data_IF_903922206905
#
_entry.id   IF_903922206905
#
_cell.length_a   1.000
_cell.length_b   1.000
_cell.length_c   1.000
_cell.angle_alpha   90.00
_cell.angle_beta   90.00
_cell.angle_gamma   90.00
#
_symmetry.space_group_name_H-M   'P 1'
#
loop_
_entity.id
_entity.type
_entity.pdbx_description
1 polymer ?
#
# COMPACT_ATOMS: atom_id res chain seq x y z
N UNK A 1 -16.19 6.50 -0.17
CA UNK A 1 -14.90 5.36 -0.47
C UNK A 1 -14.40 6.06 -1.43
N UNK A 2 -12.80 6.03 -1.27
CA UNK A 2 -11.80 6.93 -2.43
C UNK A 2 -10.52 6.15 -2.39
N UNK A 3 -10.71 5.23 -3.47
CA UNK A 3 -9.46 4.29 -3.68
C UNK A 3 -8.23 4.31 -4.68
N UNK A 4 -8.85 5.97 -5.38
CA UNK A 4 -7.60 6.58 -6.04
C UNK A 4 -7.54 8.49 -5.26
N UNK A 5 -6.12 8.58 -4.90
CA UNK A 5 -6.06 9.84 -4.31
C UNK A 5 -4.74 10.70 -5.56
N UNK A 6 -5.25 11.57 -6.19
CA UNK A 6 -4.46 12.69 -7.40
C UNK A 6 -3.27 13.37 -6.26
N UNK A 7 -2.10 12.76 -6.64
CA UNK A 7 -1.09 13.32 -6.13
C UNK A 7 0.03 13.83 -7.23
N UNK A 8 0.77 12.92 -7.33
CA UNK A 8 1.43 12.91 -8.58
C UNK A 8 1.08 12.52 -10.17
N UNK A 9 1.55 13.07 -11.41
CA UNK A 9 1.39 12.38 -12.75
C UNK A 9 2.01 11.25 -13.24
N UNK A 10 1.64 9.82 -13.34
CA UNK A 10 2.30 8.76 -13.33
C UNK A 10 2.76 8.44 -14.52
N UNK A 11 2.98 9.39 -15.61
CA UNK A 11 3.84 10.02 -16.31
C UNK A 11 4.70 10.93 -16.57
N UNK A 12 4.97 12.02 -16.11
CA UNK A 12 6.03 12.77 -15.90
C UNK A 12 6.79 12.69 -14.53
N UNK A 13 5.82 12.01 -13.35
CA UNK A 13 6.05 12.23 -12.10
C UNK A 13 6.31 13.46 -11.56
N UNK A 14 5.52 14.40 -12.01
CA UNK A 14 5.32 15.96 -11.19
C UNK A 14 4.04 15.84 -10.58
N UNK A 15 3.29 16.60 -9.77
CA UNK A 15 2.38 17.21 -8.68
C UNK A 15 0.99 17.23 -9.96
N UNK A 16 0.11 16.35 -9.91
CA UNK A 16 -1.39 16.94 -10.53
C UNK A 16 -2.01 18.18 -10.33
N UNK A 17 -1.47 18.50 -9.06
CA UNK A 17 -1.92 19.95 -8.59
C UNK A 17 -3.60 19.76 -8.18
N UNK A 18 -4.21 21.51 -8.29
CA UNK A 18 -5.36 21.42 -8.38
C UNK A 18 -6.66 20.91 -9.81
N UNK A 19 -5.66 20.87 -10.88
CA UNK A 19 -5.95 20.40 -12.19
C UNK A 19 -6.90 19.34 -12.17
N UNK A 20 -7.97 19.23 -13.12
CA UNK A 20 -8.83 17.82 -13.65
C UNK A 20 -7.91 17.06 -14.38
N UNK A 21 -7.35 15.70 -13.44
CA UNK A 21 -6.68 14.81 -14.29
C UNK A 21 -7.52 14.36 -15.25
N UNK A 22 -6.80 13.23 -16.04
CA UNK A 22 -7.35 12.36 -16.91
C UNK A 22 -6.94 11.25 -16.32
N UNK A 23 -8.40 10.40 -16.24
CA UNK A 23 -8.42 8.75 -15.86
C UNK A 23 -7.89 7.98 -17.17
N UNK A 24 -7.28 7.30 -17.06
CA UNK A 24 -6.40 6.21 -17.87
C UNK A 24 -6.82 5.02 -17.62
N UNK A 25 -7.50 4.06 -18.17
CA UNK A 25 -7.81 2.68 -17.68
C UNK A 25 -7.40 1.73 -18.72
N UNK A 26 -6.28 0.64 -18.30
CA UNK A 26 -5.01 -0.46 -18.91
C UNK A 26 -6.38 -1.38 -18.77
N UNK A 27 -6.72 -2.30 -19.79
CA UNK A 27 -7.80 -3.57 -19.53
C UNK A 27 -6.81 -4.56 -19.99
N UNK A 28 -7.11 -5.36 -18.64
CA UNK A 28 -6.21 -6.62 -18.79
C UNK A 28 -6.82 -7.62 -18.89
N UNK A 29 -8.38 -7.41 -19.67
CA UNK A 29 -9.96 -8.60 -19.92
C UNK A 29 -10.03 -8.95 -18.56
N UNK A 30 -9.79 -9.51 -17.63
CA UNK A 30 -10.35 -9.84 -15.91
C UNK A 30 -9.99 -9.17 -14.95
N UNK A 31 -8.75 -7.87 -15.44
CA UNK A 31 -8.59 -6.90 -14.00
C UNK A 31 -8.39 -5.66 -15.08
N UNK A 32 -8.18 -4.88 -14.07
CA UNK A 32 -7.75 -3.52 -15.19
C UNK A 32 -6.67 -2.70 -14.24
N UNK A 33 -6.21 -1.50 -14.45
CA UNK A 33 -6.02 -0.70 -14.13
C UNK A 33 -5.75 1.03 -14.23
N UNK A 34 -6.26 1.61 -13.20
CA UNK A 34 -7.07 3.35 -13.27
C UNK A 34 -6.14 4.47 -12.63
N UNK A 35 -5.42 4.95 -13.42
CA UNK A 35 -4.44 5.65 -12.99
C UNK A 35 -4.35 7.24 -13.46
N UNK A 36 -3.77 8.23 -13.17
CA UNK A 36 -3.86 9.55 -13.32
C UNK A 36 -3.16 10.18 -13.69
N UNK A 37 -3.13 10.86 -14.92
CA UNK A 37 -2.41 11.89 -15.41
C UNK A 37 -2.80 13.58 -15.71
N UNK A 38 -1.93 14.15 -16.15
CA UNK A 38 -1.69 15.84 -17.03
C UNK A 38 -3.04 16.08 -17.78
N UNK A 39 -4.15 16.13 -17.76
CA UNK A 39 -4.95 16.26 -18.51
C UNK A 39 -4.30 17.29 -20.11
N UNK A 40 -4.10 16.60 -21.40
CA UNK A 40 -4.28 17.56 -22.11
C UNK A 40 -2.42 17.91 -22.74
N UNK A 41 -1.73 17.54 -21.32
CA UNK A 41 -0.26 17.31 -21.15
C UNK A 41 0.77 16.36 -21.43
N UNK A 42 0.32 15.45 -20.38
CA UNK A 42 0.78 14.03 -20.80
C UNK A 42 0.00 12.65 -21.04
N UNK A 43 -1.96 12.85 -20.98
CA UNK A 43 -2.41 12.21 -21.27
C UNK A 43 -3.68 12.31 -21.47
N UNK A 44 -4.80 11.97 -22.84
CA UNK A 44 -6.49 12.21 -22.85
C UNK A 44 -7.00 10.85 -22.07
N UNK A 45 -8.48 11.06 -21.49
CA UNK A 45 -9.11 9.96 -20.81
C UNK A 45 -9.13 9.10 -21.86
N UNK A 46 -8.80 7.74 -21.21
CA UNK A 46 -9.20 6.66 -22.56
C UNK A 46 -8.80 5.59 -21.16
N UNK A 47 -10.35 4.56 -21.72
CA UNK A 47 -9.90 3.24 -21.82
C UNK A 47 -9.68 2.13 -22.83
N UNK A 48 -8.06 1.63 -22.42
CA UNK A 48 -7.15 1.04 -23.60
C UNK A 48 -7.83 -0.38 -23.08
N UNK A 49 -8.19 -0.86 -24.29
CA UNK A 49 -8.20 -2.34 -24.65
C UNK A 49 -7.48 -2.90 -25.15
N UNK A 50 -6.33 -2.24 -25.79
CA UNK A 50 -5.21 -3.04 -26.31
C UNK A 50 -3.97 -3.15 -25.77
N UNK A 51 -3.57 -4.40 -25.92
CA UNK A 51 -2.31 -5.12 -24.87
C UNK A 51 -1.39 -4.26 -24.96
N UNK A 52 -0.46 -3.36 -25.30
CA UNK A 52 0.98 -3.34 -25.52
C UNK A 52 0.60 -2.20 -24.37
N UNK A 53 0.39 -2.30 -22.54
CA UNK A 53 0.58 -1.55 -21.80
C UNK A 53 2.00 -0.79 -22.20
N UNK A 54 1.88 0.65 -22.18
CA UNK A 54 3.50 1.64 -22.67
C UNK A 54 3.45 2.28 -20.82
N UNK A 55 4.26 1.70 -20.13
CA UNK A 55 4.68 2.33 -18.90
C UNK A 55 5.96 3.47 -19.02
N UNK A 56 5.96 4.39 -19.18
CA UNK A 56 7.25 5.52 -19.20
C UNK A 56 7.68 5.13 -17.78
N UNK A 57 7.60 5.24 -17.14
CA UNK A 57 8.43 4.97 -15.63
C UNK A 57 8.12 3.92 -15.01
N UNK A 58 9.46 2.25 -15.03
CA UNK A 58 9.63 1.49 -14.14
C UNK A 58 9.96 2.33 -13.08
N UNK A 59 9.29 2.03 -11.64
CA UNK A 59 9.90 2.40 -10.70
C UNK A 59 9.55 3.67 -10.20
N UNK A 60 8.69 3.63 -9.49
CA UNK A 60 8.25 4.95 -8.38
C UNK A 60 6.67 5.15 -8.14
N UNK A 61 5.87 4.74 -8.02
CA UNK A 61 4.61 4.78 -7.29
C UNK A 61 4.99 5.32 -6.14
N UNK A 62 3.87 6.68 -5.81
CA UNK A 62 3.98 7.20 -4.86
C UNK A 62 3.25 6.30 -3.80
N UNK A 63 3.71 6.08 -2.61
CA UNK A 63 2.56 5.83 -1.78
C UNK A 63 2.78 6.52 -0.40
N UNK A 64 2.06 6.43 0.48
CA UNK A 64 1.65 6.79 1.52
C UNK A 64 1.69 5.52 2.98
N UNK A 65 2.68 5.82 3.87
CA UNK A 65 2.57 5.01 5.19
C UNK A 65 2.82 5.62 6.60
N UNK A 66 2.50 5.30 7.91
CA UNK A 66 2.44 5.96 8.66
C UNK A 66 2.71 4.09 9.95
N UNK A 67 3.07 4.47 11.13
CA UNK A 67 3.90 3.48 12.07
C UNK A 67 2.85 3.52 13.40
N UNK A 68 2.05 2.56 13.84
CA UNK A 68 1.25 3.12 15.36
C UNK A 68 1.31 1.57 15.96
N UNK A 69 0.84 1.72 16.69
CA UNK A 69 0.20 0.67 17.61
C UNK A 69 -1.10 0.31 17.68
N UNK A 70 -1.63 -1.05 16.93
CA UNK A 70 -2.96 -1.29 17.49
C UNK A 70 -3.10 -2.44 18.18
N UNK A 71 -4.94 -2.44 18.36
CA UNK A 71 -5.12 -3.21 19.76
C UNK A 71 -5.45 -4.44 19.16
N UNK A 72 -4.87 -5.62 19.25
CA UNK A 72 -5.62 -6.44 18.92
C UNK A 72 -5.45 -7.81 19.81
N UNK A 73 -6.96 -7.99 20.50
CA UNK A 73 -7.65 -9.28 21.23
C UNK A 73 -6.68 -8.94 22.92
N UNK A 74 -6.97 -7.06 22.94
CA UNK A 74 -6.40 -6.45 24.24
C UNK A 74 -4.96 -6.31 24.51
N UNK A 75 -4.29 -7.18 23.17
CA UNK A 75 -2.84 -6.41 23.13
C UNK A 75 -2.49 -5.42 21.92
N UNK A 76 -1.61 -4.64 22.90
CA UNK A 76 -0.64 -3.99 21.36
C UNK A 76 0.20 -4.82 20.82
N UNK A 77 -0.03 -4.48 19.08
CA UNK A 77 0.89 -4.85 18.20
C UNK A 77 1.56 -4.08 17.40
N UNK A 78 2.53 -3.61 16.80
CA UNK A 78 3.21 -2.91 16.38
C UNK A 78 2.39 -3.04 14.86
N UNK A 79 2.62 -2.05 14.18
CA UNK A 79 1.75 -1.84 12.87
C UNK A 79 2.28 -1.11 11.97
N UNK A 80 2.45 -1.15 10.40
CA UNK A 80 2.87 -0.36 9.31
C UNK A 80 1.27 -0.72 8.32
N UNK A 81 1.14 0.78 8.64
CA UNK A 81 -0.23 1.24 7.91
C UNK A 81 0.23 1.44 6.12
N UNK A 82 -0.16 1.23 5.50
CA UNK A 82 0.71 1.23 3.97
C UNK A 82 -0.97 1.68 2.92
N UNK A 83 -0.78 2.96 2.35
CA UNK A 83 -1.59 2.65 1.12
C UNK A 83 -0.94 2.83 -0.29
N UNK A 84 -0.58 1.77 -0.73
CA UNK A 84 -0.15 1.64 -2.10
C UNK A 84 -0.72 2.02 -3.57
N UNK A 85 -2.13 2.71 -3.04
CA UNK A 85 -2.93 2.96 -3.95
C UNK A 85 -3.22 4.37 -4.33
N UNK A 86 -2.19 4.93 -3.56
CA UNK A 86 -1.98 6.59 -4.24
C UNK A 86 -1.69 6.37 -5.97
N UNK A 87 -2.78 7.20 -6.27
CA UNK A 87 -2.73 7.89 -7.47
C UNK A 87 -3.01 6.40 -8.62
N UNK A 88 -3.33 4.87 -8.29
CA UNK A 88 -3.33 4.02 -9.08
C UNK A 88 -4.51 2.68 -8.20
N UNK A 89 -5.93 2.77 -9.24
CA UNK A 89 -6.77 1.80 -8.19
C UNK A 89 -6.85 0.45 -9.36
N UNK A 90 -7.40 -0.63 -8.59
CA UNK A 90 -7.63 -1.82 -9.83
C UNK A 90 -9.07 -1.69 -9.99
N UNK A 91 -9.34 -2.71 -10.88
CA UNK A 91 -10.62 -2.80 -11.25
C UNK A 91 -10.61 -4.52 -11.52
N UNK A 92 -11.81 -5.35 -10.71
CA UNK A 92 -11.78 -6.53 -11.09
C UNK A 92 -12.91 -6.43 -11.85
N UNK A 93 -13.33 -7.56 -13.13
CA UNK A 93 -14.47 -8.14 -13.94
C UNK A 93 -14.80 -9.20 -12.89
N UNK A 94 -16.26 -8.59 -12.42
CA UNK A 94 -16.89 -9.57 -11.67
C UNK A 94 -18.86 -9.81 -12.68
N UNK A 95 -18.94 -11.15 -12.80
CA UNK A 95 -19.75 -11.07 -13.58
C UNK A 95 -20.08 -9.79 -14.45
N UNK A 96 -19.24 -9.37 -15.27
CA UNK A 96 -19.50 -8.70 -16.62
C UNK A 96 -19.57 -6.78 -16.16
N UNK A 97 -19.30 -7.08 -15.02
CA UNK A 97 -19.43 -5.84 -13.98
C UNK A 97 -17.93 -5.36 -13.60
N UNK A 98 -17.18 -4.38 -13.72
CA UNK A 98 -16.00 -3.96 -13.33
C UNK A 98 -16.27 -3.29 -11.90
N UNK A 99 -15.66 -3.88 -11.42
CA UNK A 99 -15.59 -3.13 -9.36
C UNK A 99 -14.35 -2.90 -9.27
N UNK A 100 -14.43 -1.44 -9.05
CA UNK A 100 -12.62 -0.76 -8.26
C UNK A 100 -12.76 -1.64 -6.85
N UNK A 101 -11.01 -2.09 -6.86
CA UNK A 101 -10.59 -2.48 -5.66
C UNK A 101 -9.28 -1.49 -5.31
N UNK A 102 -8.65 -1.61 -4.18
CA UNK A 102 -7.43 -1.38 -3.66
C UNK A 102 -6.38 -1.92 -4.67
N UNK A 103 -5.65 -1.86 -5.19
CA UNK A 103 -4.42 -2.20 -5.85
C UNK A 103 -3.71 -3.95 -5.10
N UNK A 104 -4.24 -3.42 -3.36
CA UNK A 104 -4.10 -4.54 -2.50
C UNK A 104 -5.29 -4.95 -1.73
N UNK A 105 -6.12 -4.91 -2.25
CA UNK A 105 -7.70 -5.02 -1.85
C UNK A 105 -7.99 -6.56 -1.84
N UNK A 106 -9.04 -7.04 -1.20
CA UNK A 106 -9.55 -8.49 -1.54
C UNK A 106 -9.72 -8.71 -3.12
N UNK A 107 -9.06 -10.08 -3.60
CA UNK A 107 -9.31 -10.38 -4.73
C UNK A 107 -8.18 -9.96 -5.87
N UNK A 108 -7.30 -8.36 -5.00
CA UNK A 108 -6.13 -8.28 -5.99
C UNK A 108 -5.09 -9.09 -5.98
N UNK A 109 -4.54 -9.48 -7.16
CA UNK A 109 -3.09 -9.67 -7.51
C UNK A 109 -2.36 -9.51 -6.42
N UNK A 110 -2.01 -8.37 -6.19
CA UNK A 110 -1.03 -7.98 -5.06
C UNK A 110 -1.21 -8.57 -3.59
N UNK A 111 -2.85 -8.79 -2.95
CA UNK A 111 -2.88 -9.31 -2.31
C UNK A 111 -2.82 -10.53 -2.19
N UNK A 112 -2.67 -11.36 -3.50
CA UNK A 112 -2.83 -12.63 -3.43
C UNK A 112 -1.44 -13.34 -3.52
N UNK A 113 -0.69 -12.31 -3.95
CA UNK A 113 1.27 -12.69 -4.19
C UNK A 113 1.74 -12.47 -2.69
N UNK A 114 0.90 -11.15 -1.96
CA UNK A 114 1.62 -10.99 -0.36
C UNK A 114 0.72 -12.35 0.66
N UNK A 115 -0.13 -12.89 -0.13
CA UNK A 115 -1.04 -13.66 0.94
C UNK A 115 -1.76 -12.90 2.08
N UNK A 116 -2.01 -11.28 1.83
CA UNK A 116 -2.65 -10.67 2.92
C UNK A 116 -3.87 -11.30 3.05
N UNK A 117 -4.84 -10.77 4.23
CA UNK A 117 -5.91 -11.60 4.69
C UNK A 117 -6.38 -9.91 4.92
N UNK A 118 -8.49 -10.40 4.47
CA UNK A 118 -9.49 -9.17 5.11
C UNK A 118 -9.05 -8.69 6.60
N UNK A 119 -8.63 -7.68 6.95
CA UNK A 119 -8.56 -7.40 8.46
C UNK A 119 -9.70 -7.67 9.70
N UNK A 120 -10.85 -7.30 8.64
CA UNK A 120 -12.07 -7.93 9.27
C UNK A 120 -12.43 -9.21 9.20
N UNK A 121 -11.90 -10.24 9.18
CA UNK A 121 -11.86 -11.27 8.75
C UNK A 121 -10.91 -12.26 10.56
N UNK A 122 -10.55 -10.79 10.96
CA UNK A 122 -9.42 -10.90 12.39
C UNK A 122 -8.24 -10.99 11.88
N UNK A 123 -7.08 -10.91 12.76
CA UNK A 123 -6.10 -10.76 13.10
C UNK A 123 -5.13 -11.71 12.16
N UNK A 124 -4.24 -11.34 11.19
CA UNK A 124 -3.56 -12.79 10.90
C UNK A 124 -2.41 -13.62 11.60
N UNK A 125 -2.45 -14.60 11.59
CA UNK A 125 -1.60 -15.46 12.79
C UNK A 125 -0.19 -14.87 12.20
N UNK A 126 0.44 -15.25 14.01
CA UNK A 126 1.71 -14.72 13.30
C UNK A 126 2.87 -15.59 13.00
N UNK A 127 3.15 -16.14 11.85
CA UNK A 127 3.51 -16.91 11.56
C UNK A 127 4.53 -17.15 10.08
N UNK A 128 5.37 -17.80 9.97
CA UNK A 128 6.67 -17.30 8.95
C UNK A 128 6.34 -17.29 7.49
N UNK A 129 5.86 -17.95 7.08
CA UNK A 129 5.27 -18.39 6.10
C UNK A 129 5.44 -16.84 4.62
N UNK A 130 5.66 -15.61 5.52
CA UNK A 130 5.71 -14.29 4.80
C UNK A 130 6.76 -13.93 3.84
N UNK A 131 6.44 -13.52 2.22
CA UNK A 131 7.44 -13.23 1.41
C UNK A 131 8.17 -12.17 1.42
N UNK A 132 7.46 -11.27 2.82
CA UNK A 132 7.62 -10.04 3.15
C UNK A 132 9.13 -9.79 4.24
N UNK A 133 9.47 -8.90 4.39
CA UNK A 133 11.22 -9.35 6.08
C UNK A 133 10.68 -7.21 6.38
N UNK A 134 10.37 -7.79 7.65
CA UNK A 134 10.37 -6.20 8.52
C UNK A 134 11.89 -6.33 8.75
N UNK A 135 11.97 -4.93 8.38
CA UNK A 135 13.52 -4.21 8.87
C UNK A 135 13.60 -2.79 9.52
N UNK A 136 14.24 -2.69 10.59
CA UNK A 136 14.43 -1.52 11.68
C UNK A 136 15.25 -0.85 11.30
N UNK A 137 15.22 0.39 10.95
CA UNK A 137 16.65 1.65 10.86
C UNK A 137 16.43 2.37 12.41
N UNK A 138 16.99 3.12 11.75
CA UNK A 138 17.55 4.22 13.08
C UNK A 138 16.20 5.07 13.08
N UNK A 139 15.05 5.13 13.79
CA UNK A 139 13.70 5.88 13.90
C UNK A 139 13.00 5.16 12.81
N UNK A 140 13.19 4.40 11.96
CA UNK A 140 12.11 3.79 11.12
C UNK A 140 11.86 2.22 11.25
N UNK A 141 10.51 2.26 10.63
CA UNK A 141 10.01 0.55 10.23
C UNK A 141 10.23 0.27 9.19
N UNK A 142 10.17 -0.59 8.36
CA UNK A 142 9.89 -0.40 7.14
C UNK A 142 9.53 -2.03 7.22
N UNK A 143 9.15 -2.60 5.58
CA UNK A 143 9.08 -4.14 5.33
C UNK A 143 9.25 -3.69 3.75
N UNK A 144 10.08 -4.67 3.58
CA UNK A 144 10.98 -5.03 2.10
C UNK A 144 9.51 -6.55 1.86
N UNK A 145 8.79 -6.03 0.59
CA UNK A 145 8.16 -7.38 -0.45
C UNK A 145 8.03 -7.21 -1.53
N UNK A 146 8.49 -8.41 -2.38
CA UNK A 146 8.54 -8.22 -3.98
C UNK A 146 9.34 -7.55 -4.56
N UNK A 147 9.36 -6.22 -5.04
CA UNK A 147 10.07 -4.92 -5.50
C UNK A 147 10.20 -3.75 -4.73
N UNK A 148 9.07 -3.87 -3.86
CA UNK A 148 8.63 -2.67 -3.19
C UNK A 148 9.22 -2.38 -1.45
N UNK A 149 9.80 -1.37 -1.21
CA UNK A 149 10.13 -1.49 0.25
C UNK A 149 9.38 -0.07 0.49
N UNK A 150 8.58 -0.43 1.65
CA UNK A 150 7.56 0.36 2.35
C UNK A 150 8.01 0.59 3.54
N UNK A 151 8.32 2.15 4.01
CA UNK A 151 8.49 2.45 5.05
C UNK A 151 7.69 3.88 6.15
N UNK A 152 8.11 3.81 7.01
CA UNK A 152 7.63 5.10 8.16
C UNK A 152 8.65 5.56 9.06
N UNK A 153 8.23 6.70 9.15
CA UNK A 153 8.92 6.80 10.90
C UNK A 153 8.11 6.37 12.35
N UNK A 154 8.91 5.91 12.94
CA UNK A 154 8.61 4.72 14.67
C UNK A 154 9.38 5.40 15.66
N UNK A 155 8.35 5.64 16.47
CA UNK A 155 9.32 5.76 18.10
C UNK A 155 9.91 5.10 18.62
N UNK A 156 10.85 4.97 19.48
CA UNK A 156 11.30 4.08 20.14
C UNK A 156 10.66 3.07 20.77
N UNK A 157 9.44 3.32 21.08
CA UNK A 157 8.53 2.55 22.05
C UNK A 157 7.93 1.71 21.00
N UNK A 158 7.62 2.07 19.49
CA UNK A 158 7.12 1.23 18.66
C UNK A 158 8.38 0.36 18.09
N UNK A 159 9.32 1.10 17.97
CA UNK A 159 10.79 -0.21 17.63
C UNK A 159 10.83 -1.29 18.69
N UNK A 160 10.73 -0.62 19.97
CA UNK A 160 10.96 -1.74 20.92
C UNK A 160 9.62 -2.64 21.19
N UNK A 161 8.64 -2.41 20.60
CA UNK A 161 7.31 -3.30 20.25
C UNK A 161 7.64 -4.02 19.38
N UNK A 162 8.24 -3.82 18.28
CA UNK A 162 8.59 -4.76 17.02
C UNK A 162 9.48 -5.75 17.31
N UNK A 163 10.26 -5.09 17.97
CA UNK A 163 11.75 -6.54 18.69
C UNK A 163 10.61 -7.30 19.90
N UNK A 164 10.11 -6.79 20.46
CA UNK A 164 9.32 -7.60 21.66
C UNK A 164 8.05 -8.69 20.94
N UNK A 165 8.20 -8.06 19.94
CA UNK A 165 6.60 -8.97 19.29
C UNK A 165 7.32 -10.08 18.09
N UNK A 166 8.87 -9.46 17.83
CA UNK A 166 9.34 -10.67 16.28
C UNK A 166 9.09 -10.13 15.00
N UNK A 167 8.20 -9.10 15.55
CA UNK A 167 7.51 -8.77 13.67
C UNK A 167 7.02 -7.34 14.02
N UNK A 168 6.39 -7.33 12.84
CA UNK A 168 4.87 -6.12 12.89
C UNK A 168 3.69 -6.72 11.93
N UNK A 169 2.56 -5.52 12.17
CA UNK A 169 1.54 -6.34 10.97
C UNK A 169 1.93 -5.20 10.16
N UNK A 170 1.87 -5.93 8.75
CA UNK A 170 1.70 -5.11 7.85
C UNK A 170 0.01 -4.69 7.26
N UNK A 171 -0.57 -3.40 6.93
CA UNK A 171 -1.85 -3.14 7.18
C UNK A 171 -1.49 -2.50 5.52
N UNK A 172 -2.24 -2.77 4.46
CA UNK A 172 -2.66 -2.08 3.32
C UNK A 172 -4.49 -2.03 3.06
N UNK A 173 -4.13 -0.63 2.63
CA UNK A 173 -5.83 -0.15 2.78
C UNK A 173 -5.37 1.21 1.74
N UNK A 174 -6.56 1.31 0.71
CA UNK A 174 -6.85 2.47 0.42
C UNK A 174 -7.53 3.99 0.58
N UNK A 175 -7.69 3.63 2.36
CA UNK A 175 -8.73 4.27 2.88
C UNK A 175 -8.18 5.41 3.81
N UNK A 176 -6.63 5.51 3.50
CA UNK A 176 -6.46 7.23 3.74
C UNK A 176 -5.87 8.18 2.76
N UNK A 177 -5.37 9.14 2.28
CA UNK A 177 -4.87 9.80 1.53
C UNK A 177 -3.66 10.77 1.99
N UNK A 178 -3.49 11.75 1.53
CA UNK A 178 -2.03 12.58 1.74
C UNK A 178 -2.61 13.61 2.87
N UNK A 179 -4.03 13.67 2.93
CA UNK A 179 -4.31 14.50 4.07
C UNK A 179 -5.05 14.44 5.53
N UNK A 180 -5.00 12.94 5.13
CA UNK A 180 -5.62 12.25 6.34
C UNK A 180 -4.92 12.26 7.96
N UNK A 181 -5.60 12.88 8.63
CA UNK A 181 -4.68 12.91 10.02
C UNK A 181 -4.53 11.68 10.75
N UNK A 182 -3.37 11.27 11.24
CA UNK A 182 -2.98 9.69 11.81
C UNK A 182 -3.36 10.17 13.04
N UNK A 183 -4.56 9.86 13.86
CA UNK A 183 -5.32 10.06 15.02
C UNK A 183 -5.44 8.19 15.09
N UNK A 184 -5.62 8.03 17.01
CA UNK A 184 -6.01 6.51 16.96
C UNK A 184 -7.46 5.93 16.28
N UNK A 185 -8.48 7.09 16.40
CA UNK A 185 -10.06 7.09 15.84
C UNK A 185 -9.38 6.93 14.07
N UNK A 186 -9.19 7.53 13.88
CA UNK A 186 -9.08 7.71 12.44
C UNK A 186 -8.07 6.02 11.82
N UNK A 187 -7.51 5.23 12.37
CA UNK A 187 -6.41 4.04 12.31
C UNK A 187 -7.57 3.39 12.80
N UNK A 188 -8.40 3.62 13.45
CA UNK A 188 -9.48 2.29 14.09
C UNK A 188 -10.49 2.44 12.93
N UNK A 189 -10.84 3.04 12.13
CA UNK A 189 -11.44 3.49 10.92
C UNK A 189 -11.00 2.90 9.80
N UNK A 190 -9.64 3.24 9.69
CA UNK A 190 -8.73 2.53 8.64
C UNK A 190 -9.03 0.94 8.73
N UNK A 191 -8.65 0.21 10.03
CA UNK A 191 -8.48 -0.80 10.18
C UNK A 191 -9.90 -1.58 9.89
N UNK A 192 -10.95 -1.11 10.36
CA UNK A 192 -12.52 -1.56 10.25
C UNK A 192 -12.93 -1.39 8.02
N UNK A 193 -11.64 -0.88 7.43
CA UNK A 193 -12.28 -0.73 5.72
C UNK A 193 -12.28 -2.25 5.52
N UNK A 194 -12.96 -2.12 4.08
CA UNK A 194 -13.46 -3.48 3.55
C UNK A 194 -12.36 -3.77 2.75
N UNK A 195 -11.53 -2.99 2.51
CA UNK A 195 -10.12 -3.05 1.88
C UNK A 195 -9.12 -3.08 2.94
N UNK A 196 -8.87 -2.64 3.48
CA UNK A 196 -7.94 -3.05 4.55
C UNK A 196 -7.70 -4.85 4.92
N UNK A 197 -6.20 -4.70 4.27
CA UNK A 197 -6.10 -6.12 4.11
C UNK A 197 -4.52 -6.42 4.91
N UNK A 198 -4.28 -7.50 5.65
CA UNK A 198 -3.10 -7.86 6.91
C UNK A 198 -2.54 -8.74 6.65
N UNK A 199 -1.42 -8.51 6.96
CA UNK A 199 -0.23 -9.92 7.43
C UNK A 199 0.72 -9.58 8.08
N UNK A 200 0.74 -10.51 9.22
CA UNK A 200 1.86 -10.64 10.11
C UNK A 200 3.63 -10.66 9.14
N UNK A 201 4.49 -9.68 9.22
CA UNK A 201 5.64 -9.78 8.88
C UNK A 201 6.51 -9.93 9.61
N UNK A 202 7.25 -11.02 10.24
CA UNK A 202 8.29 -11.65 10.38
C UNK A 202 9.61 -10.11 10.85
N UNK A 203 10.09 -9.70 11.47
CA UNK A 203 11.60 -9.23 11.91
C UNK A 203 12.16 -10.31 11.64
N UNK A 204 13.25 -9.78 10.46
CA UNK A 204 14.52 -9.86 9.91
C UNK A 204 15.99 -10.24 11.25
N UNK A 205 16.22 -11.41 11.87
CA UNK A 205 17.54 -11.25 12.23
C UNK A 205 18.44 -10.88 12.07
N UNK A 206 19.35 -9.70 12.27
CA UNK A 206 19.83 -8.73 11.68
C UNK A 206 21.46 -9.44 10.64
N UNK A 207 21.62 -8.94 10.21
CA UNK A 207 22.49 -8.02 9.58
C UNK A 207 22.04 -7.21 8.48
N UNK A 208 21.13 -5.94 9.04
CA UNK A 208 20.99 -5.41 7.67
C UNK A 208 22.65 -4.58 6.91
N UNK A 209 22.70 -4.52 5.32
CA UNK A 209 23.90 -4.32 4.79
C UNK A 209 23.64 -2.76 4.68
N UNK A 210 24.67 -1.85 4.79
CA UNK A 210 24.56 -0.38 3.98
C UNK A 210 23.92 -0.13 2.42
N UNK A 211 23.63 -1.00 1.72
CA UNK A 211 22.65 -1.16 0.55
C UNK A 211 21.12 -0.59 1.39
N UNK A 212 20.58 -1.50 2.28
CA UNK A 212 19.25 -1.57 2.77
C UNK A 212 19.01 0.07 3.25
N UNK A 213 20.41 0.53 4.16
CA UNK A 213 20.08 1.65 4.81
C UNK A 213 19.89 2.85 3.54
N UNK A 214 20.65 3.00 2.75
CA UNK A 214 20.41 3.64 1.16
C UNK A 214 19.33 4.04 0.14
N UNK A 215 18.58 2.81 0.88
CA UNK A 215 17.09 2.61 0.12
C UNK A 215 16.23 3.16 0.87
N UNK A 216 16.30 3.48 2.42
CA UNK A 216 15.23 3.73 2.76
C UNK A 216 15.66 5.56 3.25
N UNK A 217 16.59 6.00 2.83
CA UNK A 217 17.00 7.61 3.02
C UNK A 217 16.33 8.44 1.93
#
# INVERSE_FOLDING_TARGET
MRLLWAADCQDCGYPLQGGMPALYVDDHRTTAEARLFHFGMCRFPRWNTSAPVTFAKDAGVTWRAFSGGVTAGGQLIPALVVNPSFESAQLVLDDQVWTAAGAYGPRSAGSAALRLRPLRDGFPPRRSDSLARALIGDGVVAVAALTEIWSAPATGELIRLVHQSGGLLLVMTSAFGPDSPVTAEELERLLASWDAMARWVPLTPRRATAADAARLR
#
